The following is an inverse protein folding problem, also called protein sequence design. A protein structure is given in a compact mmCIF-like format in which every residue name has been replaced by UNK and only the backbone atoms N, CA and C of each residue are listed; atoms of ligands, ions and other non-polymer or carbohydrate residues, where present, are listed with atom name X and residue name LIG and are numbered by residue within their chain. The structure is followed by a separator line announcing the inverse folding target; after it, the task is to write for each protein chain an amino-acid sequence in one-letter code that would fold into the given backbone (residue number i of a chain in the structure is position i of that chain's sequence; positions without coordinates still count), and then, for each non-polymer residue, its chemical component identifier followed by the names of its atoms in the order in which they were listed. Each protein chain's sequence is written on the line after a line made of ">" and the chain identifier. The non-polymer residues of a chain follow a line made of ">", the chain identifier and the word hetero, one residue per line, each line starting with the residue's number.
data_IF_746120527870
#
_entry.id   IF_746120527870
#
_cell.length_a   1.000
_cell.length_b   1.000
_cell.length_c   1.000
_cell.angle_alpha   90.00
_cell.angle_beta   90.00
_cell.angle_gamma   90.00
#
_symmetry.space_group_name_H-M   'P 1'
#
loop_
_entity.id
_entity.type
_entity.pdbx_description
1 polymer ?
#
# COMPACT_ATOMS: atom_id res chain seq x y z
N UNK A 1 -9.35 27.63 -1.90
CA UNK A 1 -8.53 26.19 -0.94
C UNK A 1 -9.64 26.26 0.15
N UNK A 2 -10.57 25.56 0.83
CA UNK A 2 -11.54 25.48 1.52
C UNK A 2 -10.46 25.42 2.85
N UNK A 3 -10.58 26.08 4.09
CA UNK A 3 -10.28 25.83 5.15
C UNK A 3 -9.89 24.01 5.41
N UNK A 4 -9.19 23.25 5.84
CA UNK A 4 -9.23 21.88 6.20
C UNK A 4 -9.66 22.33 7.60
N UNK A 5 -10.50 21.82 8.50
CA UNK A 5 -10.44 21.34 9.61
C UNK A 5 -9.43 21.15 10.91
N UNK A 6 -8.84 21.76 11.21
CA UNK A 6 -7.62 21.17 12.12
C UNK A 6 -7.92 19.78 13.21
N UNK A 7 -9.81 19.93 13.97
CA UNK A 7 -9.69 19.14 14.49
C UNK A 7 -10.31 17.55 14.22
N UNK A 8 -9.77 16.77 13.04
CA UNK A 8 -10.20 15.53 12.61
C UNK A 8 -8.65 15.12 11.91
N UNK A 9 -8.28 13.88 13.21
CA UNK A 9 -6.79 12.78 12.72
C UNK A 9 -7.02 12.60 11.30
N UNK A 10 -5.71 13.06 10.64
CA UNK A 10 -6.14 12.19 8.95
C UNK A 10 -6.24 11.48 8.64
N UNK A 11 -7.25 11.24 7.78
CA UNK A 11 -8.10 10.20 7.21
C UNK A 11 -6.42 9.39 6.58
N UNK A 12 -6.47 8.09 6.95
CA UNK A 12 -5.37 7.16 6.70
C UNK A 12 -5.90 6.01 5.59
N UNK A 13 -4.82 6.26 4.35
CA UNK A 13 -5.28 5.40 2.77
C UNK A 13 -3.71 4.59 2.87
N UNK A 14 -3.98 3.10 2.65
CA UNK A 14 -3.19 2.32 2.61
C UNK A 14 -3.53 1.87 1.50
N UNK A 15 -1.99 2.09 0.57
CA UNK A 15 -2.08 1.72 -0.75
C UNK A 15 -1.09 0.27 -1.00
N UNK A 16 -1.99 -0.52 -2.02
CA UNK A 16 -1.30 -1.59 -1.73
C UNK A 16 -0.94 -2.11 -3.59
N UNK A 17 0.26 -2.05 -3.85
CA UNK A 17 1.36 -2.41 -5.63
C UNK A 17 1.82 -3.42 -5.62
N UNK A 18 1.73 -4.63 -6.40
CA UNK A 18 2.48 -6.19 -5.89
C UNK A 18 3.81 -5.78 -6.25
N UNK A 19 4.74 -4.72 -7.06
CA UNK A 19 6.11 -4.16 -7.22
C UNK A 19 6.41 -3.19 -7.46
N UNK A 20 7.43 -2.64 -7.02
CA UNK A 20 8.01 -1.41 -7.55
C UNK A 20 9.03 -1.52 -8.49
N UNK A 21 8.61 -1.99 -9.79
CA UNK A 21 9.29 -2.42 -10.72
C UNK A 21 9.78 -1.15 -11.35
N UNK A 22 10.84 -0.79 -11.68
CA UNK A 22 11.30 0.22 -13.28
C UNK A 22 9.98 0.58 -14.18
N UNK A 23 9.05 1.62 -13.92
CA UNK A 23 8.04 2.05 -14.88
C UNK A 23 6.82 2.90 -14.61
N UNK A 24 5.84 3.43 -15.20
CA UNK A 24 4.80 4.43 -14.52
C UNK A 24 4.38 3.87 -13.42
N UNK A 25 3.83 2.48 -13.31
CA UNK A 25 3.24 1.84 -11.82
C UNK A 25 4.09 2.52 -10.71
N UNK A 26 5.46 2.27 -10.71
CA UNK A 26 5.95 2.76 -9.75
C UNK A 26 6.14 4.11 -9.37
N UNK A 27 6.37 4.99 -10.54
CA UNK A 27 6.34 6.67 -10.10
C UNK A 27 5.29 6.66 -9.44
N UNK A 28 3.65 6.75 -10.47
CA UNK A 28 2.38 6.91 -10.14
C UNK A 28 2.27 6.71 -8.60
N UNK A 29 2.79 5.37 -8.32
CA UNK A 29 2.49 5.12 -6.53
C UNK A 29 3.74 5.73 -5.75
N UNK A 30 4.64 6.21 -5.79
CA UNK A 30 5.11 7.33 -5.13
C UNK A 30 5.11 8.41 -5.02
N UNK A 31 4.08 8.64 -6.31
CA UNK A 31 4.19 10.36 -6.22
C UNK A 31 3.04 10.45 -5.58
N UNK A 32 2.30 10.18 -6.23
CA UNK A 32 0.49 9.95 -5.65
C UNK A 32 0.90 9.59 -3.81
N UNK A 33 1.31 8.97 -3.13
CA UNK A 33 1.57 8.78 -2.14
C UNK A 33 2.14 10.26 -1.08
N UNK A 34 3.28 10.63 -1.78
CA UNK A 34 3.90 12.42 -1.57
C UNK A 34 2.43 13.21 -1.66
N UNK A 35 1.95 13.24 -3.00
CA UNK A 35 1.22 14.12 -2.92
C UNK A 35 -0.23 13.83 -2.07
N UNK A 36 -0.69 13.12 -1.65
CA UNK A 36 -1.92 12.42 -0.31
C UNK A 36 -1.04 13.12 0.77
N UNK A 37 0.00 12.65 1.02
CA UNK A 37 0.34 13.12 2.54
C UNK A 37 0.80 14.94 2.69
N UNK A 38 1.19 15.19 1.39
CA UNK A 38 1.07 16.57 1.62
C UNK A 38 -0.15 17.77 1.06
N UNK A 39 -1.39 16.96 0.97
CA UNK A 39 -2.96 17.12 0.62
C UNK A 39 -3.28 17.04 2.40
N UNK A 40 -2.84 16.77 3.20
CA UNK A 40 -3.29 15.82 4.53
C UNK A 40 -3.62 14.92 4.91
N UNK A 41 -3.53 13.82 4.09
CA UNK A 41 -3.70 12.78 4.33
C UNK A 41 -2.51 12.01 4.90
N UNK A 42 -2.93 11.04 5.64
CA UNK A 42 -1.48 10.05 6.23
C UNK A 42 -1.61 8.46 4.90
N UNK A 43 -0.72 8.56 4.53
CA UNK A 43 -0.42 7.41 3.32
C UNK A 43 0.52 6.26 3.83
N UNK A 44 0.30 5.26 3.65
CA UNK A 44 0.82 3.86 3.91
C UNK A 44 1.28 3.38 2.75
N UNK A 45 2.31 2.97 1.93
CA UNK A 45 2.87 2.18 0.17
C UNK A 45 2.80 1.06 1.00
N UNK A 46 2.41 0.02 0.65
CA UNK A 46 2.53 -1.24 1.13
C UNK A 46 3.06 -2.15 -0.49
N UNK A 47 4.19 -2.48 -1.12
CA UNK A 47 4.82 -2.97 -1.72
C UNK A 47 4.87 -4.48 -1.91
N UNK A 48 5.46 -5.28 -2.74
CA UNK A 48 5.88 -6.86 -2.87
C UNK A 48 7.19 -6.52 -3.25
N UNK A 49 7.93 -7.33 -3.67
CA UNK A 49 9.16 -7.78 -4.04
C UNK A 49 8.92 -7.51 -5.90
N UNK A 50 10.19 -7.06 -6.34
CA UNK A 50 10.89 -7.30 -8.19
C UNK A 50 10.89 -8.75 -8.16
N UNK A 51 10.66 -9.30 -9.64
CA UNK A 51 10.74 -10.74 -10.03
C UNK A 51 12.83 -10.52 -10.06
N UNK A 52 13.24 -11.74 -10.60
CA UNK A 52 14.37 -12.16 -11.03
C UNK A 52 14.53 -10.94 -12.05
N UNK A 53 16.23 -10.71 -11.61
CA UNK A 53 16.43 -9.95 -12.78
C UNK A 53 15.77 -8.24 -12.69
N UNK A 54 14.94 -7.86 -12.38
CA UNK A 54 14.08 -6.37 -12.21
C UNK A 54 14.90 -5.62 -11.17
N UNK A 55 14.85 -4.38 -11.54
CA UNK A 55 16.03 -3.42 -10.64
C UNK A 55 14.70 -2.71 -9.73
N UNK A 56 14.93 -2.84 -8.91
CA UNK A 56 13.77 -2.19 -7.56
C UNK A 56 14.06 -0.68 -7.40
N UNK A 57 12.90 0.18 -7.55
CA UNK A 57 12.80 1.73 -7.55
C UNK A 57 12.99 2.28 -6.07
N UNK A 58 13.30 1.62 -4.92
CA UNK A 58 13.96 1.76 -3.64
C UNK A 58 14.54 3.81 -3.54
N UNK A 59 15.35 3.87 -4.79
CA UNK A 59 15.79 5.29 -4.85
C UNK A 59 14.36 6.29 -4.95
N UNK A 60 13.52 5.96 -5.02
CA UNK A 60 12.49 6.82 -5.61
C UNK A 60 11.71 7.28 -4.13
N UNK A 61 11.75 6.32 -3.40
CA UNK A 61 11.15 7.02 -2.12
C UNK A 61 11.84 7.85 -1.52
N UNK A 62 11.16 8.95 -0.78
CA UNK A 62 11.54 9.84 -0.54
C UNK A 62 12.15 10.21 0.80
N UNK A 63 13.55 10.80 0.59
CA UNK A 63 14.92 10.47 1.80
C UNK A 63 14.28 11.24 3.53
N UNK A 64 13.34 11.85 3.35
CA UNK A 64 12.36 12.59 4.30
C UNK A 64 11.19 11.53 4.74
N UNK A 65 11.02 10.57 4.31
CA UNK A 65 9.41 9.43 4.39
C UNK A 65 8.48 10.33 4.60
N UNK A 66 8.19 11.29 4.07
CA UNK A 66 6.88 11.72 3.65
C UNK A 66 5.80 11.16 3.76
N UNK A 67 5.76 9.90 3.46
CA UNK A 67 4.80 8.86 4.12
C UNK A 67 5.19 6.95 4.18
N UNK A 68 4.65 6.31 4.73
CA UNK A 68 4.96 5.22 5.24
C UNK A 68 4.87 4.56 3.97
N UNK A 69 5.83 3.39 4.05
CA UNK A 69 6.15 2.49 3.14
C UNK A 69 6.80 1.12 4.08
N UNK A 70 5.87 0.06 3.58
CA UNK A 70 6.18 -1.33 3.88
C UNK A 70 5.60 -2.40 2.67
N UNK A 71 7.28 -3.00 3.37
CA UNK A 71 7.71 -4.00 2.42
C UNK A 71 6.95 -5.47 2.85
N UNK A 72 6.05 -6.37 1.70
CA UNK A 72 5.72 -7.28 2.06
C UNK A 72 5.90 -8.65 0.98
N UNK A 73 7.40 -9.35 0.97
CA UNK A 73 8.26 -10.18 0.38
C UNK A 73 6.77 -11.03 -0.34
N UNK A 74 6.52 -11.35 -0.01
CA UNK A 74 5.52 -12.65 -0.48
C UNK A 74 4.40 -12.02 -1.54
N UNK A 75 4.30 -10.85 -1.36
CA UNK A 75 3.58 -10.52 -2.57
C UNK A 75 4.17 -10.09 -3.98
N UNK A 76 3.90 -10.75 -4.54
CA UNK A 76 4.84 -11.35 -5.96
C UNK A 76 3.98 -11.49 -7.06
N UNK A 77 4.66 -11.26 -8.01
CA UNK A 77 3.42 -11.71 -9.57
C UNK A 77 3.29 -12.75 -9.90
N UNK A 78 3.76 -13.49 -9.14
CA UNK A 78 3.92 -15.07 -9.70
C UNK A 78 2.54 -15.36 -9.19
N UNK A 79 1.85 -16.34 -9.55
CA UNK A 79 0.55 -17.28 -8.91
C UNK A 79 1.62 -18.44 -8.16
N UNK A 80 1.78 -17.53 -6.72
CA UNK A 80 1.71 -19.19 -6.15
C UNK A 80 1.07 -19.19 -4.80
N UNK A 81 0.41 -20.30 -4.31
CA UNK A 81 -1.03 -20.36 -3.30
C UNK A 81 -0.20 -19.85 -1.76
N UNK A 82 0.54 -20.35 -1.73
CA UNK A 82 1.06 -20.22 -0.32
C UNK A 82 2.08 -18.87 -0.47
N UNK A 83 2.72 -17.92 -1.05
CA UNK A 83 3.11 -16.92 -1.02
C UNK A 83 2.31 -15.95 -0.90
N UNK A 84 0.83 -16.16 -1.90
CA UNK A 84 -0.53 -15.15 -1.83
C UNK A 84 -1.25 -15.37 -0.42
N UNK A 85 -0.93 -16.80 0.40
CA UNK A 85 -1.72 -16.47 1.56
C UNK A 85 -1.24 -15.89 2.80
N UNK A 86 0.48 -16.33 2.74
CA UNK A 86 1.65 -15.65 3.29
C UNK A 86 1.39 -13.45 3.44
N UNK A 87 1.05 -13.35 2.13
CA UNK A 87 0.84 -11.91 1.81
C UNK A 87 -0.32 -11.59 2.00
N UNK A 88 -1.10 -12.10 1.79
CA UNK A 88 -2.86 -12.41 2.85
C UNK A 88 -2.65 -12.00 3.98
N UNK A 89 -1.97 -12.22 4.93
CA UNK A 89 -2.15 -12.75 6.04
C UNK A 89 -1.25 -10.99 6.63
N UNK A 90 -0.07 -11.26 5.94
CA UNK A 90 0.92 -10.10 6.31
C UNK A 90 0.20 -8.79 6.39
N UNK A 91 -0.86 -8.69 5.15
CA UNK A 91 -1.15 -7.13 4.31
C UNK A 91 -2.66 -7.01 5.50
N UNK A 92 -3.30 -8.39 5.89
CA UNK A 92 -4.22 -7.97 6.94
C UNK A 92 -3.73 -7.74 8.24
N UNK A 93 -2.77 -8.11 8.42
CA UNK A 93 -2.21 -7.85 10.10
C UNK A 93 -1.72 -6.04 9.80
N UNK A 94 -1.25 -5.93 8.69
CA UNK A 94 -1.24 -4.34 8.46
C UNK A 94 -2.20 -3.51 8.19
N UNK A 95 -3.16 -3.83 7.89
CA UNK A 95 -4.46 -3.01 7.60
C UNK A 95 -5.03 -3.00 9.37
N UNK A 96 -4.80 -4.03 9.47
CA UNK A 96 -5.27 -4.46 11.27
C UNK A 96 -4.40 -2.62 12.18
N UNK A 97 -3.00 -2.97 12.16
CA UNK A 97 -2.74 -2.19 12.69
C UNK A 97 -2.48 -1.03 12.73
N UNK A 98 -2.39 -0.26 10.95
CA UNK A 98 -2.52 1.06 10.25
C UNK A 98 -3.89 1.49 11.17
N UNK A 99 -5.31 0.73 10.74
CA UNK A 99 -6.79 1.10 10.68
C UNK A 99 -6.49 2.18 9.61
N UNK A 100 -6.81 1.78 8.32
CA UNK A 100 -6.53 2.60 7.32
C UNK A 100 -8.83 2.98 6.88
N UNK A 101 -8.99 4.07 6.70
CA UNK A 101 -10.34 4.33 5.91
C UNK A 101 -10.58 4.52 4.71
N UNK A 102 -9.26 4.30 3.66
CA UNK A 102 -9.48 3.69 2.54
C UNK A 102 -8.18 3.15 1.93
N UNK A 103 -8.83 1.64 1.52
CA UNK A 103 -7.93 0.59 1.06
C UNK A 103 -7.86 0.66 -0.56
N UNK A 104 -6.82 1.56 -1.14
CA UNK A 104 -6.50 1.55 -2.77
C UNK A 104 -5.63 0.27 -2.98
N UNK A 105 -5.72 -0.42 -4.00
CA UNK A 105 -4.82 -1.34 -4.51
C UNK A 105 -4.71 -1.57 -6.43
N UNK A 106 -3.35 -1.39 -6.39
CA UNK A 106 -3.25 -1.36 -8.01
C UNK A 106 -2.42 -2.15 -8.43
N UNK A 107 -2.39 -2.88 -9.70
CA UNK A 107 -2.64 -3.98 -10.51
C UNK A 107 -3.36 -5.06 -10.34
N UNK A 108 -2.95 -6.33 -10.97
CA UNK A 108 -4.23 -7.34 -10.37
C UNK A 108 -3.71 -8.31 -9.41
N UNK A 109 -2.60 -8.79 -8.78
CA UNK A 109 -2.29 -9.35 -8.02
C UNK A 109 -2.58 -8.45 -6.69
N UNK A 110 -2.09 -6.70 -6.27
CA UNK A 110 -2.76 -6.63 -5.29
C UNK A 110 -4.26 -6.14 -5.19
N UNK A 111 -4.25 -6.00 -6.56
CA UNK A 111 -5.81 -6.51 -6.65
C UNK A 111 -6.81 -6.78 -5.99
N UNK A 112 -6.48 -8.25 -6.47
CA UNK A 112 -6.94 -9.63 -5.63
C UNK A 112 -6.59 -9.47 -4.33
N UNK A 113 -5.21 -9.61 -3.99
CA UNK A 113 -5.15 -10.31 -2.73
C UNK A 113 -5.33 -8.90 -1.54
N UNK A 114 -5.49 -7.87 -2.04
CA UNK A 114 -5.65 -6.56 -1.24
C UNK A 114 -7.18 -6.37 -0.91
N UNK A 115 -8.07 -6.60 -1.80
CA UNK A 115 -9.34 -6.65 -2.07
C UNK A 115 -9.71 -7.67 -0.67
N UNK A 116 -9.31 -9.03 -1.07
CA UNK A 116 -9.77 -9.77 0.09
C UNK A 116 -9.06 -9.41 1.57
N UNK A 117 -7.96 -9.15 1.33
CA UNK A 117 -7.82 -8.59 2.85
C UNK A 117 -8.75 -7.51 3.58
N UNK A 118 -8.77 -6.43 2.74
CA UNK A 118 -9.99 -5.26 3.09
C UNK A 118 -11.16 -5.75 3.70
N UNK A 119 -12.06 -7.26 2.70
CA UNK A 119 -13.34 -7.38 3.21
C UNK A 119 -13.12 -8.28 4.96
N UNK A 120 -11.78 -8.73 4.83
CA UNK A 120 -11.33 -9.33 6.26
C UNK A 120 -11.33 -8.50 6.98
N UNK A 121 -10.80 -7.54 6.68
CA UNK A 121 -10.30 -6.14 7.94
C UNK A 121 -11.77 -5.75 8.32
N UNK A 122 -12.35 -5.78 7.40
CA UNK A 122 -14.09 -5.34 7.39
C UNK A 122 -14.81 -5.83 8.65
N UNK A 123 -14.84 -7.47 7.73
CA UNK A 123 -15.27 -7.99 8.88
C UNK A 123 -15.17 -8.08 10.65
N UNK A 124 -13.82 -7.65 10.60
CA UNK A 124 -13.00 -8.69 12.17
C UNK A 124 -12.49 -7.17 12.70
N UNK A 125 -12.32 -6.36 12.10
CA UNK A 125 -11.81 -5.01 12.65
C UNK A 125 -12.57 -3.91 12.22
N UNK A 126 -13.16 -3.27 11.08
CA UNK A 126 -13.41 -2.59 10.92
C UNK A 126 -15.03 -1.74 11.24
N UNK A 127 -15.57 -2.08 12.54
CA UNK A 127 -16.07 -1.65 13.17
C UNK A 127 -16.11 -0.35 14.38
#
# INVERSE_FOLDING_TARGET
>A
MPPVDSCTRPVRIARIITRLNIGGPAIQAISLSARLESAGYHTLLIHGRVGPGEREMDYLVPRDRSFDIESVPALRREIAPAADAAALARILLTLRRFRPAIVHTHMAKAGSVGRVAALLYNATFGR
#
